data_IF_515440045958
#
_entry.id   IF_515440045958
#
_cell.length_a   1.000
_cell.length_b   1.000
_cell.length_c   1.000
_cell.angle_alpha   90.00
_cell.angle_beta   90.00
_cell.angle_gamma   90.00
#
_symmetry.space_group_name_H-M   'P 1'
#
loop_
_entity.id
_entity.type
_entity.pdbx_description
1 polymer ?
#
# COMPACT_ATOMS: atom_id res chain seq x y z
N UNK A 1 15.82 -16.00 5.04
CA UNK A 1 14.72 -15.13 6.06
C UNK A 1 15.24 -16.16 7.60
N UNK A 2 15.93 -15.81 8.44
CA UNK A 2 15.98 -16.57 9.25
C UNK A 2 14.93 -15.96 10.61
N UNK A 3 13.69 -16.85 11.31
CA UNK A 3 13.20 -16.35 12.26
C UNK A 3 13.46 -16.78 13.33
N UNK A 4 14.15 -16.10 14.54
CA UNK A 4 14.18 -16.35 15.78
C UNK A 4 12.86 -16.69 16.83
N UNK A 5 13.39 -17.71 17.49
CA UNK A 5 11.73 -17.99 18.15
C UNK A 5 12.22 -17.85 20.09
N UNK A 6 11.62 -16.99 20.23
CA UNK A 6 12.29 -16.85 21.56
C UNK A 6 11.94 -18.00 22.71
N UNK A 7 12.98 -18.01 23.58
CA UNK A 7 13.33 -19.28 24.76
C UNK A 7 12.31 -19.52 26.06
N UNK A 8 11.47 -18.37 25.77
CA UNK A 8 10.16 -19.09 27.23
C UNK A 8 9.28 -19.74 26.75
N UNK A 9 9.31 -20.53 25.75
CA UNK A 9 8.29 -21.59 25.03
C UNK A 9 8.46 -23.23 25.56
N UNK A 10 7.14 -23.73 25.90
CA UNK A 10 7.36 -24.93 26.26
C UNK A 10 7.94 -25.78 25.57
N UNK A 11 8.75 -27.02 25.53
CA UNK A 11 9.18 -27.59 24.13
C UNK A 11 8.29 -28.52 23.14
N UNK A 12 6.55 -28.72 23.47
CA UNK A 12 6.05 -28.94 22.57
C UNK A 12 5.66 -28.03 21.95
N UNK A 13 5.19 -26.61 22.96
CA UNK A 13 4.90 -26.04 21.53
C UNK A 13 5.84 -25.27 21.06
N UNK A 14 7.37 -24.95 21.34
CA UNK A 14 8.15 -24.91 20.70
C UNK A 14 8.35 -25.58 19.16
N UNK A 15 7.78 -27.26 19.35
CA UNK A 15 8.41 -28.00 18.19
C UNK A 15 7.24 -27.80 17.10
N UNK A 16 5.86 -27.57 17.95
CA UNK A 16 4.31 -27.14 16.85
C UNK A 16 4.87 -25.69 16.51
N UNK A 17 4.88 -24.91 16.86
CA UNK A 17 6.09 -23.82 16.15
C UNK A 17 6.61 -23.54 15.22
N UNK A 18 7.66 -23.96 15.51
CA UNK A 18 8.72 -24.85 14.11
C UNK A 18 8.23 -25.19 13.15
N UNK A 19 7.21 -26.59 13.31
CA UNK A 19 6.36 -27.14 12.54
C UNK A 19 5.61 -26.37 11.52
N UNK A 20 4.68 -25.54 12.35
CA UNK A 20 4.12 -24.67 11.93
C UNK A 20 4.51 -23.34 10.76
N UNK A 21 5.75 -22.85 11.01
CA UNK A 21 6.60 -21.84 10.47
C UNK A 21 7.70 -22.35 9.34
N UNK A 22 7.66 -23.76 9.07
CA UNK A 22 8.21 -24.69 8.28
C UNK A 22 7.29 -25.15 7.23
N UNK A 23 6.30 -25.42 7.42
CA UNK A 23 5.21 -25.34 6.82
C UNK A 23 4.40 -24.52 5.69
N UNK A 24 4.59 -23.31 6.57
CA UNK A 24 4.25 -22.06 6.09
C UNK A 24 5.36 -20.91 5.51
N UNK A 25 6.42 -21.69 5.21
CA UNK A 25 8.23 -20.73 4.57
C UNK A 25 7.57 -19.95 3.80
N UNK A 26 7.07 -20.62 2.14
CA UNK A 26 6.18 -19.97 1.18
C UNK A 26 5.34 -18.55 1.50
N UNK A 27 4.64 -18.37 2.68
CA UNK A 27 4.21 -17.39 2.86
C UNK A 27 5.29 -16.07 3.47
N UNK A 28 6.36 -16.62 3.98
CA UNK A 28 7.10 -15.53 4.85
C UNK A 28 8.35 -14.91 3.46
N UNK A 29 8.42 -15.91 2.46
CA UNK A 29 9.19 -15.47 1.30
C UNK A 29 8.63 -15.11 0.02
N UNK A 30 7.53 -14.38 0.03
CA UNK A 30 7.26 -13.67 -1.01
C UNK A 30 7.85 -12.38 -1.16
N UNK A 31 8.41 -12.88 -2.71
CA UNK A 31 9.00 -11.97 -3.26
C UNK A 31 7.75 -11.59 -4.33
N UNK A 32 8.36 -9.57 -4.54
CA UNK A 32 7.02 -9.24 -5.60
C UNK A 32 7.03 -10.49 -6.79
N UNK A 33 7.33 -11.03 -7.27
CA UNK A 33 6.74 -11.84 -8.59
C UNK A 33 6.33 -13.23 -7.95
N UNK A 34 5.86 -13.22 -6.46
CA UNK A 34 4.69 -14.13 -5.74
C UNK A 34 3.74 -13.62 -5.51
N UNK A 35 3.53 -12.26 -5.18
CA UNK A 35 2.05 -11.51 -5.44
C UNK A 35 1.27 -11.85 -6.76
N UNK A 36 0.51 -12.70 -6.65
CA UNK A 36 -0.34 -12.94 -8.11
C UNK A 36 -1.03 -11.51 -8.37
N UNK A 37 -0.56 -10.66 -9.30
CA UNK A 37 -1.76 -9.61 -9.57
C UNK A 37 -3.12 -9.54 -8.93
N UNK A 38 -3.96 -9.23 -8.19
CA UNK A 38 -5.28 -9.01 -7.28
C UNK A 38 -5.87 -8.49 -8.90
N UNK A 39 -6.44 -9.10 -9.52
CA UNK A 39 -7.48 -9.17 -10.67
C UNK A 39 -8.11 -7.69 -10.19
N UNK A 40 -8.63 -7.00 -11.16
CA UNK A 40 -8.92 -5.47 -10.50
C UNK A 40 -11.12 -5.59 -10.86
N UNK A 41 -11.18 -6.84 -10.78
CA UNK A 41 -12.41 -7.12 -10.78
C UNK A 41 -12.69 -7.82 -9.39
N UNK A 42 -11.61 -8.20 -8.64
CA UNK A 42 -11.65 -8.53 -7.26
C UNK A 42 -11.30 -7.57 -6.23
N UNK A 43 -10.51 -6.54 -6.42
CA UNK A 43 -10.27 -5.34 -5.59
C UNK A 43 -9.67 -4.60 -6.13
N UNK A 44 -10.05 -3.49 -6.01
CA UNK A 44 -9.56 -1.97 -6.45
C UNK A 44 -9.54 -0.94 -5.51
N UNK A 45 -8.04 -0.63 -4.83
CA UNK A 45 -8.58 0.37 -4.00
C UNK A 45 -8.41 1.85 -4.73
N UNK A 46 -9.71 2.65 -4.69
CA UNK A 46 -9.94 4.13 -5.11
C UNK A 46 -9.39 4.34 -4.14
N UNK A 47 -8.27 5.81 -4.50
CA UNK A 47 -8.16 7.01 -3.77
C UNK A 47 -8.95 8.00 -4.08
N UNK A 48 -9.66 8.25 -2.66
CA UNK A 48 -11.01 9.47 -2.74
C UNK A 48 -10.19 10.71 -2.56
N UNK A 49 -10.45 10.81 -3.80
CA UNK A 49 -9.96 12.24 -4.44
C UNK A 49 -10.78 13.32 -4.25
N UNK A 50 -10.41 14.84 -3.68
CA UNK A 50 -11.57 15.71 -4.16
C UNK A 50 -11.28 16.15 -5.83
N UNK A 51 -12.45 15.68 -6.69
CA UNK A 51 -11.90 16.52 -7.70
C UNK A 51 -11.39 17.72 -8.14
N UNK A 52 -12.15 18.46 -7.32
CA UNK A 52 -11.53 20.39 -7.31
C UNK A 52 -10.27 20.36 -6.99
N UNK A 53 -9.81 19.64 -6.29
CA UNK A 53 -8.21 19.55 -5.96
C UNK A 53 -7.49 19.43 -7.19
N UNK A 54 -6.57 20.48 -6.78
CA UNK A 54 -5.20 20.65 -7.69
C UNK A 54 -4.25 19.40 -7.93
N UNK A 55 -3.66 18.95 -8.17
CA UNK A 55 -2.49 17.74 -8.00
C UNK A 55 -1.10 18.68 -7.91
N UNK A 56 -0.20 18.53 -6.71
CA UNK A 56 0.48 19.16 -6.36
C UNK A 56 2.02 17.98 -6.54
N UNK A 57 2.85 18.79 -7.79
CA UNK A 57 4.23 18.42 -8.34
C UNK A 57 5.25 18.68 -7.44
N UNK A 58 5.06 17.59 -6.57
CA UNK A 58 6.48 17.39 -5.61
C UNK A 58 8.17 17.35 -6.17
N UNK A 59 8.71 18.38 -5.59
CA UNK A 59 10.28 18.21 -6.02
C UNK A 59 10.68 16.98 -5.81
N UNK A 60 11.00 16.10 -6.72
CA UNK A 60 12.21 14.62 -6.12
C UNK A 60 13.11 15.38 -5.46
N UNK A 61 13.35 14.20 -4.41
CA UNK A 61 14.57 14.69 -3.10
C UNK A 61 15.93 14.31 -3.75
N UNK A 62 16.96 15.08 -3.65
CA UNK A 62 18.13 14.02 -4.02
C UNK A 62 18.31 13.00 -2.91
N UNK A 63 18.79 11.79 -3.77
CA UNK A 63 19.33 10.63 -3.10
C UNK A 63 20.83 11.03 -3.22
N UNK A 64 21.43 10.06 -2.10
CA UNK A 64 22.69 9.94 -2.49
C UNK A 64 23.08 8.77 -4.15
N UNK A 65 24.40 8.66 -4.26
CA UNK A 65 24.24 7.74 -5.42
C UNK A 65 24.21 6.65 -5.50
N UNK A 66 24.69 5.76 -4.47
CA UNK A 66 24.85 4.65 -3.84
C UNK A 66 22.62 3.94 -3.62
N UNK A 67 22.20 5.36 -3.04
CA UNK A 67 20.68 4.83 -3.11
C UNK A 67 19.92 5.41 -3.88
N UNK A 68 20.19 6.19 -4.67
CA UNK A 68 19.47 5.99 -6.76
C UNK A 68 20.43 5.16 -7.21
N UNK A 69 21.29 3.89 -7.11
CA UNK A 69 21.30 3.04 -7.74
C UNK A 69 20.31 2.04 -7.20
N UNK A 70 20.21 1.60 -6.21
CA UNK A 70 19.13 0.94 -5.35
C UNK A 70 17.36 1.38 -5.37
N UNK A 71 17.32 2.70 -5.54
CA UNK A 71 15.79 2.61 -6.15
C UNK A 71 15.92 2.21 -7.65
N UNK A 72 16.27 2.67 -8.48
CA UNK A 72 16.99 2.12 -10.00
C UNK A 72 16.46 0.64 -10.20
N UNK A 73 17.19 -0.07 -9.30
CA UNK A 73 17.50 -1.68 -9.73
C UNK A 73 15.41 -2.24 -9.28
N UNK A 74 15.33 -1.23 -7.97
CA UNK A 74 14.11 -1.94 -7.30
C UNK A 74 13.39 -1.70 -8.42
N UNK A 75 13.29 -0.25 -8.47
CA UNK A 75 11.50 0.20 -9.84
C UNK A 75 11.98 -0.52 -11.06
N UNK A 76 13.14 -1.00 -11.59
CA UNK A 76 13.12 -1.96 -12.57
C UNK A 76 12.20 -3.31 -11.51
N UNK A 77 12.53 -4.04 -10.97
CA UNK A 77 12.11 -5.05 -10.36
C UNK A 77 10.49 -4.84 -10.64
N UNK A 78 9.81 -3.99 -10.01
CA UNK A 78 8.46 -3.81 -9.77
C UNK A 78 8.28 -3.42 -11.33
N UNK A 79 8.58 -2.81 -12.34
CA UNK A 79 7.87 -2.76 -13.64
C UNK A 79 7.96 -3.84 -14.16
N UNK A 80 8.50 -4.98 -13.96
CA UNK A 80 8.99 -6.07 -14.51
C UNK A 80 8.08 -6.68 -14.23
N UNK A 81 7.83 -6.65 -12.54
CA UNK A 81 6.65 -7.51 -12.15
C UNK A 81 5.24 -7.03 -12.10
N UNK A 82 5.09 -5.82 -13.03
CA UNK A 82 3.71 -5.03 -13.40
C UNK A 82 3.40 -4.27 -11.94
N UNK A 83 3.69 -4.55 -11.03
CA UNK A 83 2.86 -3.60 -10.18
C UNK A 83 2.89 -2.36 -10.11
N UNK A 84 4.02 -1.53 -10.66
CA UNK A 84 3.77 -0.05 -11.16
C UNK A 84 3.76 -0.16 -12.46
N UNK A 85 3.41 1.20 -13.13
CA UNK A 85 3.15 1.86 -14.41
C UNK A 85 3.68 3.11 -14.56
N UNK A 86 4.44 3.63 -15.48
CA UNK A 86 4.55 5.04 -15.86
C UNK A 86 3.21 5.50 -15.77
N UNK A 87 2.95 6.69 -15.40
CA UNK A 87 1.19 7.48 -15.31
C UNK A 87 1.41 8.80 -15.55
N UNK A 88 0.86 9.77 -15.95
CA UNK A 88 0.85 11.44 -16.31
C UNK A 88 0.51 11.72 -15.37
N UNK A 89 1.15 12.84 -14.75
CA UNK A 89 1.08 13.55 -13.74
C UNK A 89 -0.45 14.72 -13.77
N UNK A 90 -1.14 15.09 -14.93
CA UNK A 90 -1.87 15.23 -15.40
C UNK A 90 -3.21 14.23 -15.29
N UNK A 91 -3.11 13.16 -15.11
CA UNK A 91 -4.40 12.11 -14.94
C UNK A 91 -4.62 11.40 -13.34
N UNK A 92 -3.68 12.04 -12.76
CA UNK A 92 -3.66 11.30 -11.29
C UNK A 92 -5.69 11.33 -10.75
N UNK A 93 -6.07 13.11 -11.19
CA UNK A 93 -7.56 13.23 -10.68
C UNK A 93 -9.07 12.87 -11.55
N UNK A 94 -7.93 12.36 -12.97
CA UNK A 94 -8.93 11.95 -13.58
C UNK A 94 -10.09 10.95 -13.83
N UNK A 95 -9.62 9.84 -12.78
CA UNK A 95 -10.28 8.62 -12.57
C UNK A 95 -11.07 8.70 -11.48
N UNK A 96 -11.50 9.63 -10.64
CA UNK A 96 -11.89 9.47 -9.53
C UNK A 96 -13.70 9.92 -9.62
N UNK A 97 -14.45 9.00 -10.17
CA UNK A 97 -15.92 9.46 -9.23
C UNK A 97 -16.23 9.33 -7.99
N UNK A 98 -16.84 10.17 -7.04
CA UNK A 98 -17.53 10.04 -6.17
C UNK A 98 -17.24 9.08 -5.24
N UNK A 99 -16.45 8.23 -4.87
CA UNK A 99 -17.11 7.49 -4.13
C UNK A 99 -17.78 7.54 -2.49
N UNK A 100 -18.98 7.68 -2.94
CA UNK A 100 -19.50 7.48 -1.36
C UNK A 100 -19.72 5.86 -0.81
N UNK A 101 -18.72 5.87 -0.60
CA UNK A 101 -19.21 4.90 0.34
C UNK A 101 -20.37 4.85 1.64
N UNK A 102 -21.53 4.27 1.52
CA UNK A 102 -22.43 4.36 2.49
C UNK A 102 -21.87 3.71 3.82
N UNK A 103 -21.41 4.98 4.79
CA UNK A 103 -21.42 4.96 6.16
C UNK A 103 -22.63 3.95 6.92
N UNK A 104 -23.00 3.25 7.48
CA UNK A 104 -24.01 3.15 7.75
C UNK A 104 -24.23 3.45 9.20
N UNK A 105 -24.99 4.52 9.18
CA UNK A 105 -25.08 5.03 10.43
C UNK A 105 -24.14 6.07 11.33
N UNK A 106 -24.20 7.24 10.97
CA UNK A 106 -23.68 8.65 11.96
C UNK A 106 -24.54 9.44 11.29
N UNK A 107 -25.96 10.01 11.79
CA UNK A 107 -26.59 11.41 12.04
C UNK A 107 -25.83 12.43 12.70
N UNK A 108 -24.45 12.78 12.63
CA UNK A 108 -24.00 13.88 13.07
C UNK A 108 -24.20 15.19 11.79
N UNK A 109 -25.69 15.57 13.03
CA UNK A 109 -26.23 16.91 12.52
C UNK A 109 -25.05 17.94 13.40
N UNK A 110 -23.24 18.30 12.47
CA UNK A 110 -22.82 19.42 12.87
C UNK A 110 -23.59 20.48 11.94
N UNK A 111 -24.98 21.31 12.57
CA UNK A 111 -25.10 22.32 11.85
C UNK A 111 -24.10 23.32 11.88
N UNK A 112 -24.08 23.87 10.59
CA UNK A 112 -23.78 24.62 9.97
C UNK A 112 -24.01 26.21 10.81
N UNK A 113 -22.97 26.64 11.29
CA UNK A 113 -22.49 28.16 12.11
C UNK A 113 -21.64 28.19 11.53
N UNK A 114 -20.84 29.66 11.17
CA UNK A 114 -21.65 30.29 10.02
C UNK A 114 -20.15 31.62 10.07
N UNK A 115 -20.56 31.96 8.64
CA UNK A 115 -19.30 33.12 8.09
C UNK A 115 -19.09 34.29 9.36
N UNK A 116 -17.64 34.34 8.91
CA UNK A 116 -16.78 35.96 9.35
C UNK A 116 -15.60 35.34 9.85
N UNK A 117 -14.36 36.09 9.12
CA UNK A 117 -14.21 37.23 8.34
C UNK A 117 -12.54 37.48 8.41
N UNK A 118 -11.89 37.64 7.16
CA UNK A 118 -10.73 37.95 7.26
C UNK A 118 -9.89 37.37 7.57
#
# INVERSE_FOLDING_TARGET
MCVQIGGSLTGILRNELITFLQRNADIFAWTPADMPEILAEVMVHKLGLYPSQKPVRQKQRNHSVEKSIAIREEVKKLLDAGFIREVNFTDVNKACQKYNFPFPGSTCQLTQQSNMSC
#
